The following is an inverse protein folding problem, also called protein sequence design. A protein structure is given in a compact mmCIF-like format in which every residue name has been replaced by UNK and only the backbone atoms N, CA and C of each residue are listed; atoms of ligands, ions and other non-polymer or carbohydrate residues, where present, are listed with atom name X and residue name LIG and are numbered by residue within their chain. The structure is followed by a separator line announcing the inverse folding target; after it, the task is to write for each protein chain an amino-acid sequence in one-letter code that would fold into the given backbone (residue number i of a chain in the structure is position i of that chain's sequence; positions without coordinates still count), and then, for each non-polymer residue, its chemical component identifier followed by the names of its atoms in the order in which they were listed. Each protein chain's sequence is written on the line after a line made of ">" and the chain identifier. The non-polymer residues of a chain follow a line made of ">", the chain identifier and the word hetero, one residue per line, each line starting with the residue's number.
data_IF_759162038267
#
_entry.id   IF_759162038267
#
_cell.length_a   1.000
_cell.length_b   1.000
_cell.length_c   1.000
_cell.angle_alpha   90.00
_cell.angle_beta   90.00
_cell.angle_gamma   90.00
#
_symmetry.space_group_name_H-M   'P 1'
#
loop_
_entity.id
_entity.type
_entity.pdbx_description
1 polymer ?
#
# COMPACT_ATOMS: atom_id res chain seq x y z
N UNK A 1 8.85 -10.46 21.67
CA UNK A 1 8.79 -11.51 21.08
C UNK A 1 10.09 -11.53 20.21
N UNK A 2 11.48 -11.98 20.41
CA UNK A 2 12.22 -12.53 19.39
C UNK A 2 12.17 -12.89 18.23
N UNK A 3 12.24 -12.03 16.69
CA UNK A 3 11.86 -12.45 15.99
C UNK A 3 13.48 -12.85 15.26
N UNK A 4 13.61 -14.41 15.13
CA UNK A 4 14.50 -15.09 14.88
C UNK A 4 14.88 -15.35 13.35
N UNK A 5 14.85 -13.88 12.35
CA UNK A 5 15.24 -13.92 11.35
C UNK A 5 16.66 -14.98 11.13
N UNK A 6 16.17 -16.16 10.36
CA UNK A 6 17.43 -16.94 10.14
C UNK A 6 17.35 -16.80 8.43
N UNK A 7 18.54 -15.27 8.73
CA UNK A 7 19.12 -15.00 7.12
C UNK A 7 20.17 -14.40 7.49
N UNK A 8 21.42 -15.30 6.43
CA UNK A 8 23.01 -14.91 6.63
C UNK A 8 23.45 -13.54 7.45
N UNK A 9 24.56 -13.46 8.28
CA UNK A 9 25.38 -12.58 8.90
C UNK A 9 25.57 -12.81 10.46
N UNK A 10 26.85 -12.92 10.92
CA UNK A 10 27.62 -13.24 11.85
C UNK A 10 26.93 -13.48 13.34
N UNK A 11 27.79 -14.60 13.56
CA UNK A 11 27.76 -15.27 14.87
C UNK A 11 27.80 -14.60 15.86
N UNK A 12 27.43 -14.29 17.22
CA UNK A 12 27.35 -14.95 18.26
C UNK A 12 26.91 -15.55 18.91
N UNK A 13 27.61 -16.06 20.10
CA UNK A 13 26.94 -17.95 20.52
C UNK A 13 26.25 -17.44 21.72
N UNK A 14 24.95 -17.64 21.82
CA UNK A 14 24.67 -18.19 23.11
C UNK A 14 23.24 -19.43 22.67
N UNK A 15 23.87 -20.63 23.71
CA UNK A 15 22.79 -21.38 23.80
C UNK A 15 23.17 -22.21 22.45
N UNK A 16 23.81 -23.66 22.02
CA UNK A 16 24.07 -24.59 22.35
C UNK A 16 23.47 -26.01 22.80
N UNK A 17 22.52 -26.43 22.45
CA UNK A 17 21.81 -27.59 22.40
C UNK A 17 20.17 -27.37 22.39
N UNK A 18 19.96 -27.03 20.93
CA UNK A 18 18.42 -26.79 20.12
C UNK A 18 19.06 -27.66 19.17
N UNK A 19 18.79 -29.24 18.75
CA UNK A 19 18.88 -29.96 17.33
C UNK A 19 18.19 -29.51 16.45
N UNK A 20 18.74 -29.14 15.15
CA UNK A 20 18.09 -28.29 13.65
C UNK A 20 16.92 -29.32 13.66
N UNK A 21 15.50 -28.55 13.55
CA UNK A 21 14.26 -29.74 13.24
C UNK A 21 14.60 -30.04 12.07
N UNK A 22 14.46 -31.68 11.62
CA UNK A 22 14.43 -31.88 10.48
C UNK A 22 13.90 -31.49 9.37
N UNK A 23 14.35 -31.29 8.15
CA UNK A 23 14.09 -30.93 7.05
C UNK A 23 12.87 -31.01 6.46
N UNK A 24 11.98 -31.27 6.92
CA UNK A 24 10.35 -31.64 6.60
C UNK A 24 9.92 -30.11 6.13
N UNK A 25 9.00 -30.35 5.17
CA UNK A 25 8.37 -29.22 4.19
C UNK A 25 7.45 -28.41 5.43
N UNK A 26 8.04 -27.46 5.63
CA UNK A 26 7.47 -26.52 6.78
C UNK A 26 6.25 -25.76 6.22
N UNK A 27 5.04 -26.45 7.03
CA UNK A 27 3.52 -26.00 6.54
C UNK A 27 3.23 -24.84 7.34
N UNK A 28 1.48 -24.23 7.21
CA UNK A 28 1.24 -23.58 8.29
C UNK A 28 0.60 -24.73 9.23
N UNK A 29 0.52 -24.46 10.25
CA UNK A 29 -0.16 -25.50 11.29
C UNK A 29 -2.13 -24.79 11.26
N UNK A 30 -2.36 -23.46 10.90
CA UNK A 30 -3.70 -23.24 10.28
C UNK A 30 -4.17 -24.46 9.34
N UNK A 31 -4.97 -24.97 9.65
CA UNK A 31 -6.07 -26.13 8.48
C UNK A 31 -6.41 -25.68 7.01
N UNK A 32 -7.37 -24.08 7.80
CA UNK A 32 -7.77 -23.39 6.19
C UNK A 32 -6.72 -22.77 6.06
N UNK A 33 -5.15 -22.85 6.15
CA UNK A 33 -4.00 -21.84 5.48
C UNK A 33 -4.21 -22.57 3.58
N UNK A 34 -4.73 -21.87 2.67
CA UNK A 34 -4.87 -21.59 0.66
C UNK A 34 -3.10 -21.37 0.35
N UNK A 35 -2.17 -20.96 1.44
CA UNK A 35 -1.14 -20.54 0.89
C UNK A 35 -0.27 -21.62 0.61
N UNK A 36 -0.34 -21.83 -0.22
CA UNK A 36 0.61 -23.24 -1.07
C UNK A 36 1.76 -21.94 -1.54
N UNK A 37 2.89 -22.00 -1.76
CA UNK A 37 3.81 -21.44 -2.64
C UNK A 37 5.25 -21.43 -2.53
N UNK A 38 6.30 -21.67 -3.36
CA UNK A 38 7.97 -21.66 -2.80
C UNK A 38 8.35 -20.48 -2.17
N UNK A 39 7.79 -19.23 -1.55
CA UNK A 39 8.40 -18.46 -1.30
C UNK A 39 7.22 -17.75 -0.02
N UNK A 40 6.81 -18.88 0.52
CA UNK A 40 6.38 -18.49 1.68
C UNK A 40 6.84 -18.16 3.00
N UNK A 41 6.54 -16.81 3.66
CA UNK A 41 7.84 -16.73 5.06
C UNK A 41 7.27 -17.67 6.07
N UNK A 42 7.27 -18.23 7.12
CA UNK A 42 6.88 -18.76 7.66
C UNK A 42 7.56 -18.14 9.28
N UNK A 43 6.85 -18.05 10.47
CA UNK A 43 6.76 -17.82 11.93
C UNK A 43 6.79 -18.87 13.16
N UNK A 44 7.44 -19.08 13.74
CA UNK A 44 7.01 -20.02 14.90
C UNK A 44 6.98 -18.87 15.64
N UNK A 45 5.70 -19.33 16.05
CA UNK A 45 4.55 -18.77 17.91
C UNK A 45 5.46 -19.45 19.18
N UNK A 46 6.36 -18.46 19.85
CA UNK A 46 7.42 -18.79 21.28
C UNK A 46 5.54 -18.54 22.03
N UNK A 47 5.81 -19.37 23.01
CA UNK A 47 5.02 -19.78 24.12
C UNK A 47 5.29 -18.07 24.81
N UNK A 48 3.89 -17.70 25.13
CA UNK A 48 3.83 -16.14 26.04
C UNK A 48 3.89 -14.93 25.33
N UNK A 49 4.32 -15.26 23.25
CA UNK A 49 4.19 -13.99 23.10
C UNK A 49 3.12 -13.04 22.81
N UNK A 50 2.92 -11.94 22.92
CA UNK A 50 1.97 -10.85 22.97
C UNK A 50 2.21 -9.95 21.88
N UNK A 51 2.07 -10.57 20.62
CA UNK A 51 2.26 -9.69 19.70
C UNK A 51 0.98 -8.66 18.81
N UNK A 52 0.78 -7.45 19.10
CA UNK A 52 -0.57 -6.88 18.84
C UNK A 52 -1.42 -6.95 19.92
N UNK A 53 -0.96 -7.14 20.94
CA UNK A 53 -2.04 -6.91 21.95
C UNK A 53 -2.91 -7.96 22.50
N UNK A 54 -2.68 -9.22 21.47
CA UNK A 54 -3.84 -10.41 21.45
C UNK A 54 -2.64 -11.67 21.98
N UNK A 55 -3.38 -12.31 22.82
CA UNK A 55 -3.18 -13.80 23.60
C UNK A 55 -2.38 -14.97 22.57
N UNK A 56 -1.39 -15.28 22.54
CA UNK A 56 -1.24 -15.77 21.02
C UNK A 56 -0.83 -17.64 21.98
N UNK A 57 -1.33 -17.82 23.58
CA UNK A 57 -1.04 -19.29 23.87
C UNK A 57 -1.75 -20.22 23.67
N UNK A 58 -2.71 -20.16 23.27
CA UNK A 58 -3.35 -21.04 21.80
C UNK A 58 -2.51 -21.65 21.01
N UNK A 59 -1.70 -20.96 20.22
CA UNK A 59 -0.82 -21.10 18.64
C UNK A 59 0.74 -20.88 19.38
N UNK A 60 0.80 -21.33 20.36
CA UNK A 60 2.56 -21.48 21.13
C UNK A 60 2.94 -22.76 20.17
N UNK A 61 4.21 -22.39 20.26
CA UNK A 61 5.12 -23.75 19.25
C UNK A 61 4.15 -23.77 17.76
N UNK A 62 3.14 -23.37 17.26
CA UNK A 62 2.95 -23.46 16.21
C UNK A 62 3.56 -22.38 15.33
N UNK A 63 3.33 -22.83 13.65
CA UNK A 63 4.06 -22.50 12.75
C UNK A 63 3.33 -22.26 11.74
N UNK A 64 3.05 -20.31 11.67
CA UNK A 64 2.39 -19.80 11.05
C UNK A 64 2.79 -19.40 9.53
N UNK A 65 2.28 -18.97 8.36
CA UNK A 65 2.83 -17.98 7.37
C UNK A 65 2.45 -16.70 7.97
N UNK A 66 3.05 -15.74 7.14
CA UNK A 66 3.19 -14.48 6.90
C UNK A 66 1.66 -13.83 7.14
N UNK A 67 1.03 -14.21 6.36
CA UNK A 67 -0.08 -14.21 6.08
C UNK A 67 -1.27 -14.49 6.98
N UNK A 68 -1.03 -15.72 7.54
CA UNK A 68 -1.87 -16.30 8.98
C UNK A 68 -1.45 -15.38 9.96
N UNK A 69 -0.13 -15.15 9.80
CA UNK A 69 0.36 -14.93 11.54
C UNK A 69 -0.34 -13.21 11.41
N UNK A 70 0.21 -12.33 10.27
CA UNK A 70 -0.77 -10.81 9.88
C UNK A 70 -2.17 -10.92 10.69
N UNK A 71 -2.84 -11.77 9.76
CA UNK A 71 -3.92 -11.62 10.32
C UNK A 71 -4.30 -11.80 11.76
N UNK A 72 -4.04 -13.21 11.87
CA UNK A 72 -3.69 -13.42 13.77
C UNK A 72 -3.67 -12.00 14.36
N UNK A 73 -2.01 -11.49 14.67
CA UNK A 73 -2.03 -10.45 14.81
C UNK A 73 -3.23 -9.34 14.54
N UNK A 74 -3.63 -9.11 13.90
CA UNK A 74 -4.61 -7.79 13.42
C UNK A 74 -6.10 -8.17 13.77
N UNK A 75 -6.80 -9.78 13.78
CA UNK A 75 -7.73 -10.16 14.27
C UNK A 75 -7.93 -10.50 15.55
N UNK A 76 -7.03 -11.56 15.81
CA UNK A 76 -7.49 -12.32 17.35
C UNK A 76 -7.76 -13.45 16.55
N UNK A 77 -8.29 -14.11 15.78
CA UNK A 77 -8.77 -15.19 14.61
C UNK A 77 -7.64 -15.61 13.62
N UNK A 78 -7.65 -16.90 13.67
CA UNK A 78 -6.63 -17.31 12.11
C UNK A 78 -8.01 -17.63 11.38
N UNK A 79 -9.63 -18.11 12.06
CA UNK A 79 -10.43 -18.16 10.86
C UNK A 79 -10.63 -17.31 9.92
N UNK A 80 -10.68 -17.41 8.51
CA UNK A 80 -10.93 -16.59 7.90
C UNK A 80 -12.71 -16.61 8.52
N UNK A 81 -13.07 -15.60 9.13
CA UNK A 81 -14.21 -15.53 8.91
C UNK A 81 -15.28 -15.89 7.62
N UNK A 82 -15.61 -17.13 7.44
CA UNK A 82 -16.27 -17.13 6.26
C UNK A 82 -17.26 -16.62 6.16
N UNK A 83 -17.10 -15.39 6.01
CA UNK A 83 -17.92 -14.58 4.84
C UNK A 83 -17.78 -15.34 3.65
N UNK A 84 -18.16 -16.65 3.45
CA UNK A 84 -19.02 -17.38 2.12
C UNK A 84 -19.50 -15.92 1.36
N UNK A 85 -19.30 -15.85 0.22
CA UNK A 85 -19.83 -14.96 -0.39
C UNK A 85 -20.96 -15.08 -0.19
N UNK A 86 -22.10 -14.18 0.53
CA UNK A 86 -23.75 -14.34 0.69
C UNK A 86 -24.01 -13.95 -0.78
N UNK A 87 -24.56 -15.67 -1.23
CA UNK A 87 -25.09 -15.57 -2.69
C UNK A 87 -26.16 -13.93 -3.07
N UNK A 88 -25.73 -13.10 -3.97
CA UNK A 88 -26.00 -11.91 -4.26
C UNK A 88 -27.66 -11.66 -3.67
N UNK A 89 -28.56 -12.84 -3.92
CA UNK A 89 -30.17 -12.41 -3.51
C UNK A 89 -29.89 -11.96 -1.79
N UNK A 90 -29.23 -12.24 -0.91
CA UNK A 90 -28.98 -12.20 0.24
C UNK A 90 -28.47 -11.16 0.83
N UNK A 91 -28.06 -9.94 0.29
CA UNK A 91 -26.76 -8.92 0.69
C UNK A 91 -28.04 -7.84 1.12
N UNK A 92 -28.99 -8.02 1.58
CA UNK A 92 -29.56 -6.54 2.27
C UNK A 92 -29.26 -6.67 3.87
N UNK A 93 -28.78 -5.41 4.19
CA UNK A 93 -28.91 -4.96 5.67
C UNK A 93 -30.50 -5.16 6.14
N UNK A 94 -30.38 -6.35 7.12
CA UNK A 94 -31.61 -6.80 8.03
C UNK A 94 -31.91 -5.55 9.08
N UNK A 95 -31.35 -4.62 9.56
CA UNK A 95 -31.54 -3.42 10.26
C UNK A 95 -32.55 -2.38 9.76
N UNK A 96 -34.26 -2.59 10.12
CA UNK A 96 -35.30 -2.05 9.62
C UNK A 96 -34.91 -0.24 9.11
N UNK A 97 -34.31 0.37 9.84
CA UNK A 97 -34.05 2.00 10.24
C UNK A 97 -33.06 2.13 9.04
N UNK A 98 -32.50 1.26 8.22
CA UNK A 98 -30.98 1.51 6.99
C UNK A 98 -31.42 2.47 6.01
N UNK A 99 -31.25 3.67 5.79
CA UNK A 99 -31.18 3.97 4.43
C UNK A 99 -30.90 3.73 3.18
N UNK A 100 -29.91 2.93 3.16
CA UNK A 100 -29.17 2.05 2.27
C UNK A 100 -29.28 0.71 2.43
N UNK A 101 -29.95 -0.01 2.50
CA UNK A 101 -30.21 -1.45 2.43
C UNK A 101 -29.08 -2.63 2.13
N UNK A 102 -29.49 -2.10 0.53
CA UNK A 102 -28.45 -2.68 -0.41
C UNK A 102 -27.80 -2.09 -0.89
N UNK A 103 -26.91 -0.95 -0.75
CA UNK A 103 -25.76 0.12 -1.22
C UNK A 103 -24.45 -0.15 -0.66
N UNK A 104 -24.64 -0.97 0.04
CA UNK A 104 -23.00 -1.82 0.66
C UNK A 104 -22.30 -3.00 -0.06
N UNK A 105 -21.18 -2.53 -0.45
CA UNK A 105 -20.10 -3.85 -0.93
C UNK A 105 -19.62 -4.55 0.24
N UNK A 106 -20.05 -4.44 1.38
CA UNK A 106 -19.87 -5.45 1.84
C UNK A 106 -20.77 -5.58 3.27
N UNK A 107 -21.00 -6.93 4.05
CA UNK A 107 -22.29 -7.14 4.90
C UNK A 107 -21.35 -7.54 6.07
N UNK A 108 -21.88 -7.39 7.21
CA UNK A 108 -21.20 -8.53 8.64
C UNK A 108 -22.09 -8.90 9.44
N UNK A 109 -22.10 -10.51 8.88
CA UNK A 109 -23.47 -11.13 9.76
C UNK A 109 -22.83 -11.08 11.59
N UNK A 110 -23.73 -11.17 12.18
CA UNK A 110 -23.19 -11.22 13.65
C UNK A 110 -23.84 -11.91 14.42
N UNK A 111 -22.87 -12.81 14.95
CA UNK A 111 -22.63 -14.41 15.20
C UNK A 111 -23.15 -14.30 16.61
N UNK A 112 -23.21 -13.16 17.49
CA UNK A 112 -24.21 -13.65 18.72
C UNK A 112 -22.60 -13.32 20.08
N UNK A 113 -21.49 -13.84 19.21
CA UNK A 113 -20.06 -13.63 20.59
C UNK A 113 -19.11 -12.42 20.25
N UNK A 114 -19.83 -11.63 19.15
CA UNK A 114 -18.68 -10.85 19.03
C UNK A 114 -18.46 -9.69 19.77
N UNK A 115 -17.38 -9.68 20.27
CA UNK A 115 -17.30 -8.65 21.52
C UNK A 115 -16.22 -7.37 20.66
N UNK A 116 -16.69 -7.28 19.21
CA UNK A 116 -15.96 -6.47 18.66
C UNK A 116 -16.70 -4.71 18.98
N UNK A 117 -15.20 -3.64 19.53
CA UNK A 117 -15.31 -2.58 19.94
C UNK A 117 -16.12 -2.02 21.53
N UNK A 118 -16.27 -3.79 22.25
CA UNK A 118 -16.05 -3.61 23.46
C UNK A 118 -18.27 -3.60 23.44
N UNK A 119 -18.31 -3.33 22.54
CA UNK A 119 -20.01 -3.46 22.44
C UNK A 119 -20.80 -4.73 23.32
N UNK A 120 -22.02 -4.97 23.33
CA UNK A 120 -22.49 -6.10 23.40
C UNK A 120 -23.75 -6.36 22.02
N UNK A 121 -23.04 -7.35 21.69
CA UNK A 121 -23.94 -7.65 20.07
C UNK A 121 -25.20 -8.58 20.13
N UNK A 122 -25.15 -8.84 21.85
CA UNK A 122 -26.52 -10.04 21.99
C UNK A 122 -27.84 -9.79 21.20
N UNK A 123 -28.30 -8.47 21.26
CA UNK A 123 -29.72 -8.33 20.54
C UNK A 123 -29.65 -8.26 18.99
N UNK A 124 -28.45 -8.62 18.38
CA UNK A 124 -28.53 -7.89 17.13
C UNK A 124 -27.38 -9.75 16.58
N UNK A 125 -27.80 -10.58 17.26
CA UNK A 125 -27.23 -11.72 16.50
C UNK A 125 -28.02 -12.95 15.98
N UNK A 126 -27.37 -13.12 14.72
CA UNK A 126 -28.07 -13.25 13.37
C UNK A 126 -28.02 -12.15 12.36
N UNK A 127 -28.42 -11.02 12.71
CA UNK A 127 -28.55 -9.86 11.83
C UNK A 127 -27.09 -9.63 10.77
N UNK A 128 -28.11 -9.43 9.57
CA UNK A 128 -26.76 -8.88 8.18
C UNK A 128 -26.92 -7.37 8.55
N UNK A 129 -25.90 -6.87 8.56
CA UNK A 129 -26.01 -5.23 8.91
C UNK A 129 -24.94 -5.12 7.68
N UNK A 130 -24.84 -4.24 7.12
CA UNK A 130 -24.07 -2.89 6.22
C UNK A 130 -23.30 -2.29 6.47
N UNK A 131 -21.99 -2.61 6.37
CA UNK A 131 -20.86 -1.70 7.16
C UNK A 131 -20.94 -0.44 7.29
N UNK A 132 -21.53 0.05 6.92
CA UNK A 132 -22.23 1.45 7.84
C UNK A 132 -22.76 1.43 8.80
N UNK A 133 -23.60 0.56 8.90
CA UNK A 133 -24.65 -0.14 10.29
C UNK A 133 -23.78 -0.23 11.03
N UNK A 134 -23.17 -1.61 10.76
CA UNK A 134 -22.09 -2.22 11.57
C UNK A 134 -21.12 -1.02 12.18
N UNK A 135 -20.22 -0.39 11.61
CA UNK A 135 -19.33 1.17 12.56
C UNK A 135 -20.39 1.47 13.39
N UNK A 136 -21.85 2.14 12.74
CA UNK A 136 -22.32 2.26 13.80
C UNK A 136 -22.91 2.38 14.91
N UNK A 137 -22.77 1.14 14.97
CA UNK A 137 -22.87 0.32 15.86
C UNK A 137 -21.91 0.00 17.33
N UNK A 138 -20.74 -0.70 16.80
CA UNK A 138 -19.22 0.06 16.66
C UNK A 138 -19.03 0.35 17.85
N UNK A 139 -19.46 1.71 17.35
CA UNK A 139 -19.15 3.22 17.82
C UNK A 139 -19.92 3.95 18.76
N UNK A 140 -21.12 3.68 18.46
CA UNK A 140 -22.18 4.09 19.75
C UNK A 140 -23.00 3.12 20.60
N UNK A 141 -22.38 1.91 20.42
CA UNK A 141 -23.04 0.65 21.14
C UNK A 141 -24.76 0.78 20.51
N UNK A 142 -25.56 1.50 19.46
CA UNK A 142 -26.88 1.52 19.22
C UNK A 142 -27.06 2.31 17.65
N UNK A 143 -27.81 0.88 17.27
CA UNK A 143 -28.39 1.41 15.36
C UNK A 143 -28.74 2.99 15.27
N UNK A 144 -29.72 2.88 16.31
CA UNK A 144 -30.75 4.09 16.35
C UNK A 144 -29.95 5.11 15.96
N UNK A 145 -30.27 5.96 14.82
CA UNK A 145 -29.93 7.23 14.72
C UNK A 145 -30.13 8.13 16.01
N UNK A 146 -29.50 8.56 16.95
CA UNK A 146 -29.11 9.64 17.91
C UNK A 146 -30.69 10.62 17.28
N UNK A 147 -31.46 11.15 17.48
CA UNK A 147 -32.28 12.31 16.77
C UNK A 147 -31.23 13.25 17.03
N UNK A 148 -31.47 13.18 15.20
CA UNK A 148 -30.42 14.51 14.66
C UNK A 148 -30.92 15.28 15.80
N UNK A 149 -30.43 16.08 16.56
CA UNK A 149 -30.78 17.11 17.16
C UNK A 149 -30.24 18.21 15.97
N UNK A 150 -31.40 18.92 15.55
CA UNK A 150 -31.38 19.96 14.36
C UNK A 150 -30.88 21.18 15.82
N UNK A 151 -29.31 20.89 16.15
CA UNK A 151 -28.81 22.27 16.82
C UNK A 151 -29.51 23.44 16.64
N UNK A 152 -30.08 23.64 17.41
CA UNK A 152 -30.70 25.31 17.29
C UNK A 152 -29.26 26.08 16.36
N UNK A 153 -30.32 26.74 15.45
CA UNK A 153 -29.42 27.59 14.44
C UNK A 153 -28.45 28.26 15.10
N UNK A 154 -27.30 27.84 15.63
CA UNK A 154 -26.35 28.38 16.38
C UNK A 154 -26.23 29.82 15.54
N UNK A 155 -26.04 30.69 16.60
CA UNK A 155 -25.14 32.13 15.94
C UNK A 155 -23.57 31.69 14.70
N UNK A 156 -24.16 32.09 13.85
CA UNK A 156 -23.47 32.26 12.58
C UNK A 156 -21.91 31.89 12.74
N UNK A 157 -20.87 30.83 12.71
CA UNK A 157 -20.40 30.45 13.18
C UNK A 157 -19.39 31.41 11.80
N UNK A 158 -18.27 32.25 12.51
CA UNK A 158 -17.71 33.07 11.66
C UNK A 158 -16.51 32.71 12.09
N UNK A 159 -15.13 33.15 10.74
CA UNK A 159 -13.39 32.98 11.73
C UNK A 159 -13.38 33.92 12.24
N UNK A 160 -12.59 33.34 13.72
CA UNK A 160 -12.11 34.29 14.78
C UNK A 160 -11.29 35.16 14.41
N UNK A 161 -10.48 34.90 12.93
CA UNK A 161 -9.27 35.26 12.69
C UNK A 161 -9.31 36.66 11.87
N UNK A 162 -8.95 37.68 12.17
CA UNK A 162 -9.07 39.20 12.04
C UNK A 162 -8.43 38.91 10.84
N UNK A 163 -7.38 38.63 10.03
CA UNK A 163 -6.83 38.70 7.97
C UNK A 163 -7.66 37.43 7.65
N UNK A 164 -9.00 37.24 8.19
CA UNK A 164 -9.25 36.16 7.34
C UNK A 164 -9.96 36.80 6.19
N UNK A 165 -10.05 36.69 5.02
CA UNK A 165 -10.60 36.79 3.77
C UNK A 165 -11.55 36.76 3.78
N UNK A 166 -12.80 35.58 4.40
CA UNK A 166 -13.67 35.11 4.29
C UNK A 166 -14.22 34.41 5.68
N UNK A 167 -14.36 35.12 6.57
CA UNK A 167 -14.82 34.83 7.68
C UNK A 167 -16.41 33.79 7.36
N UNK A 168 -16.83 34.67 7.03
CA UNK A 168 -18.50 34.46 7.18
C UNK A 168 -18.78 33.02 5.94
N UNK A 169 -17.79 32.70 4.43
CA UNK A 169 -18.08 32.03 3.64
C UNK A 169 -17.09 31.07 3.64
N UNK A 170 -17.53 29.95 4.63
CA UNK A 170 -16.61 28.87 4.94
C UNK A 170 -17.68 27.69 4.78
N UNK A 171 -17.12 26.29 4.10
CA UNK A 171 -18.01 25.39 4.36
C UNK A 171 -18.17 24.65 5.72
N UNK A 172 -17.12 24.74 7.09
CA UNK A 172 -16.62 24.25 7.52
C UNK A 172 -15.65 24.85 8.46
N UNK A 173 -16.16 25.12 9.95
CA UNK A 173 -15.41 25.93 11.17
C UNK A 173 -15.25 24.81 12.10
N UNK A 174 -13.69 25.11 12.58
CA UNK A 174 -13.14 24.31 13.45
C UNK A 174 -13.22 24.91 14.47
N UNK A 175 -13.79 24.85 15.83
CA UNK A 175 -13.56 25.22 17.21
C UNK A 175 -12.02 25.08 17.63
N UNK A 176 -10.92 25.74 18.46
CA UNK A 176 -9.86 25.26 18.67
C UNK A 176 -9.85 24.71 19.97
N UNK A 177 -9.53 24.01 20.54
CA UNK A 177 -8.88 23.62 21.66
C UNK A 177 -7.56 23.56 22.57
N UNK A 178 -6.90 24.48 23.37
CA UNK A 178 -5.83 25.04 23.60
C UNK A 178 -4.59 23.47 23.56
N UNK A 179 -5.57 21.99 23.89
CA UNK A 179 -5.19 20.82 23.87
C UNK A 179 -4.73 20.09 23.22
N UNK A 180 -5.20 20.97 21.49
CA UNK A 180 -4.69 20.55 20.44
C UNK A 180 -3.10 20.22 20.12
N UNK A 181 -3.14 18.77 19.77
CA UNK A 181 -1.70 18.63 19.26
C UNK A 181 -1.71 18.19 17.61
N UNK A 182 -2.83 18.97 16.87
CA UNK A 182 -2.82 18.99 15.33
C UNK A 182 -1.71 19.24 14.84
N UNK A 183 -0.94 18.56 13.72
CA UNK A 183 0.10 19.16 12.88
C UNK A 183 1.56 19.32 13.94
N UNK A 184 1.23 18.70 15.32
CA UNK A 184 2.64 19.14 15.98
C UNK A 184 2.77 20.61 16.41
N UNK A 185 1.83 21.81 15.89
CA UNK A 185 1.97 22.97 16.32
C UNK A 185 0.96 23.00 17.81
N UNK A 186 1.82 24.37 18.25
CA UNK A 186 1.25 24.93 19.87
C UNK A 186 -0.56 25.75 19.36
N UNK A 187 -1.50 25.30 19.65
CA UNK A 187 -2.32 25.97 19.41
C UNK A 187 -2.93 26.48 21.09
N UNK A 188 -1.97 27.11 21.54
CA UNK A 188 -3.14 27.70 22.94
C UNK A 188 -2.98 29.11 22.86
N UNK A 189 -2.41 29.75 22.02
CA UNK A 189 -2.98 30.78 21.50
C UNK A 189 -4.02 31.46 20.76
N UNK A 190 -4.55 30.26 20.15
CA UNK A 190 -5.53 29.97 19.72
C UNK A 190 -6.77 29.50 20.63
N UNK A 191 -6.91 29.13 21.68
CA UNK A 191 -7.93 28.83 22.38
C UNK A 191 -9.18 28.95 22.01
N UNK A 192 -10.29 28.48 22.04
CA UNK A 192 -11.67 28.92 21.96
C UNK A 192 -11.90 29.76 20.72
N UNK A 193 -10.91 30.23 20.15
CA UNK A 193 -10.91 30.75 18.54
C UNK A 193 -11.86 29.47 17.88
N UNK A 194 -12.62 29.67 16.82
CA UNK A 194 -13.30 29.27 15.85
C UNK A 194 -12.66 29.61 13.91
N UNK A 195 -11.69 28.51 14.06
CA UNK A 195 -11.32 28.96 12.34
C UNK A 195 -11.95 28.36 11.30
N UNK A 196 -11.88 29.05 10.06
CA UNK A 196 -12.77 28.67 8.78
C UNK A 196 -11.28 27.49 8.30
N UNK A 197 -11.67 26.45 7.54
CA UNK A 197 -10.85 25.23 7.11
C UNK A 197 -9.68 25.79 7.04
N UNK A 198 -9.96 27.01 5.75
CA UNK A 198 -8.74 27.15 5.65
C UNK A 198 -7.37 27.94 5.97
N UNK A 199 -8.05 28.51 6.88
CA UNK A 199 -7.24 29.08 8.37
C UNK A 199 -6.62 27.82 9.18
N UNK A 200 -7.36 26.90 9.66
CA UNK A 200 -6.94 25.90 10.18
C UNK A 200 -6.06 25.12 9.74
N UNK A 201 -6.34 24.89 8.53
CA UNK A 201 -4.99 24.15 7.59
C UNK A 201 -3.43 24.84 7.69
N UNK A 202 -4.07 26.06 7.29
CA UNK A 202 -2.48 27.09 7.17
C UNK A 202 -1.84 27.12 8.48
N UNK A 203 -2.42 26.96 9.69
CA UNK A 203 -1.72 27.51 11.08
C UNK A 203 -1.11 26.05 11.39
N UNK A 204 -2.47 24.64 10.86
CA UNK A 204 -1.39 23.35 11.70
C UNK A 204 -0.13 22.82 10.12
N UNK A 205 -0.30 23.39 9.61
CA UNK A 205 1.02 23.25 8.14
C UNK A 205 1.78 23.99 8.77
N UNK A 206 1.85 25.42 8.46
CA UNK A 206 2.94 26.24 8.95
C UNK A 206 3.15 27.29 10.54
N UNK A 207 2.45 26.65 11.66
CA UNK A 207 2.50 27.00 12.53
C UNK A 207 2.34 28.43 12.80
N UNK A 208 1.82 29.13 11.76
CA UNK A 208 1.38 30.84 11.74
C UNK A 208 -0.18 30.66 10.92
N UNK A 209 -0.82 31.80 11.33
CA UNK A 209 -1.99 32.33 10.60
C UNK A 209 -1.78 33.43 9.39
N UNK A 210 -0.53 34.13 9.40
CA UNK A 210 -0.41 35.35 9.37
C UNK A 210 -0.07 34.98 7.62
N UNK A 211 -0.44 35.87 7.20
CA UNK A 211 -0.61 36.09 5.45
C UNK A 211 0.90 36.19 5.17
N UNK A 212 1.98 36.08 4.89
CA UNK A 212 3.53 36.63 4.42
C UNK A 212 2.91 37.67 3.76
N UNK A 213 3.45 39.03 3.57
CA UNK A 213 2.56 40.26 2.62
C UNK A 213 2.72 39.91 1.40
N UNK A 214 3.58 38.99 1.11
CA UNK A 214 3.64 38.09 -0.52
C UNK A 214 2.13 38.11 -1.23
N UNK A 215 1.44 37.17 -0.05
CA UNK A 215 -0.06 36.75 0.04
C UNK A 215 -1.08 38.12 -0.13
N UNK A 216 -0.63 39.07 -0.05
CA UNK A 216 -1.43 40.38 -1.00
C UNK A 216 -1.46 40.28 -2.16
N UNK A 217 -2.74 39.53 -2.66
CA UNK A 217 -2.95 39.44 -4.39
C UNK A 217 -2.02 40.24 -4.93
N UNK A 218 -0.49 40.21 -5.81
CA UNK A 218 -0.24 40.90 -6.76
C UNK A 218 -0.76 41.80 -7.54
N UNK A 219 -0.09 42.94 -7.95
CA UNK A 219 -1.29 43.57 -9.55
C UNK A 219 -1.18 42.81 -9.88
N UNK A 220 -2.30 43.16 -11.17
CA UNK A 220 -2.62 42.20 -12.49
C UNK A 220 -1.66 42.52 -13.29
N UNK A 221 -1.30 41.38 -14.20
CA UNK A 221 -1.01 42.02 -15.80
C UNK A 221 0.47 41.78 -15.89
N UNK A 222 1.76 41.57 -14.92
CA UNK A 222 2.56 40.57 -15.96
C UNK A 222 2.76 39.50 -16.41
N UNK A 223 2.97 39.00 -17.23
CA UNK A 223 3.42 37.52 -18.01
C UNK A 223 4.30 36.92 -17.23
N UNK A 224 3.37 35.79 -16.73
CA UNK A 224 4.66 34.73 -15.48
C UNK A 224 5.24 34.02 -15.96
N UNK A 225 6.57 34.22 -15.71
CA UNK A 225 7.65 33.60 -16.27
C UNK A 225 8.40 32.42 -15.55
N UNK A 226 8.71 31.26 -15.99
CA UNK A 226 9.57 30.46 -14.67
C UNK A 226 10.74 31.18 -14.87
N UNK A 227 11.02 31.14 -13.46
CA UNK A 227 12.73 31.69 -12.99
C UNK A 227 13.94 30.76 -14.02
N UNK A 228 13.56 29.48 -14.00
CA UNK A 228 14.27 28.54 -14.48
C UNK A 228 14.73 28.92 -16.10
N UNK A 229 15.88 29.53 -16.78
CA UNK A 229 16.20 29.80 -17.89
C UNK A 229 15.69 28.65 -18.93
N UNK A 230 16.15 27.38 -19.17
CA UNK A 230 15.74 25.56 -19.06
C UNK A 230 14.36 25.71 -19.29
N UNK A 231 13.66 25.97 -18.99
CA UNK A 231 11.68 25.96 -18.85
C UNK A 231 11.24 26.33 -20.26
N UNK A 232 10.89 25.50 -21.01
CA UNK A 232 10.26 25.48 -22.06
C UNK A 232 8.64 25.20 -21.92
N UNK A 233 8.32 25.15 -21.05
CA UNK A 233 6.71 24.99 -20.72
C UNK A 233 6.29 26.76 -20.66
N UNK A 234 5.68 27.07 -21.95
CA UNK A 234 4.65 28.01 -22.87
C UNK A 234 3.13 27.61 -22.50
N UNK A 235 2.32 28.36 -21.97
CA UNK A 235 1.18 27.81 -22.43
C UNK A 235 0.27 28.61 -20.63
N UNK A 236 -1.00 28.87 -21.37
CA UNK A 236 -1.82 29.39 -20.50
C UNK A 236 -2.36 29.11 -19.27
N UNK A 237 -2.14 27.64 -19.26
CA UNK A 237 -3.00 27.12 -18.12
C UNK A 237 -1.54 26.65 -16.94
N UNK A 238 -0.72 26.86 -16.63
CA UNK A 238 0.54 26.59 -16.17
C UNK A 238 0.24 27.44 -14.39
N UNK A 239 0.11 26.64 -13.48
CA UNK A 239 0.24 26.95 -12.51
C UNK A 239 1.69 27.40 -11.85
N UNK A 240 2.18 28.57 -11.50
CA UNK A 240 3.10 29.02 -11.27
C UNK A 240 2.99 28.96 -9.39
N UNK A 241 4.47 28.81 -8.96
CA UNK A 241 4.92 29.17 -7.47
C UNK A 241 5.77 29.83 -7.49
N UNK A 242 5.75 30.72 -6.37
CA UNK A 242 6.51 31.31 -5.72
C UNK A 242 7.28 30.90 -4.73
N UNK A 243 8.68 30.94 -4.71
CA UNK A 243 9.01 29.95 -3.81
C UNK A 243 9.79 31.45 -2.32
N UNK A 244 9.17 31.10 -1.59
CA UNK A 244 9.26 31.84 -0.24
C UNK A 244 10.57 31.42 0.27
N UNK A 245 11.26 32.47 0.77
CA UNK A 245 12.95 32.31 1.85
C UNK A 245 12.65 31.50 2.71
N UNK A 246 13.39 30.73 3.30
CA UNK A 246 13.76 29.39 3.85
C UNK A 246 12.47 28.92 3.87
N UNK A 247 12.03 28.38 2.76
CA UNK A 247 11.43 27.27 2.41
C UNK A 247 12.22 25.62 2.09
N UNK A 248 11.66 24.73 3.01
CA UNK A 248 12.50 23.52 2.78
C UNK A 248 11.71 22.04 2.69
N UNK A 249 10.78 22.15 1.19
CA UNK A 249 9.81 21.89 0.69
C UNK A 249 10.62 20.80 0.10
N UNK A 250 10.33 19.01 0.53
CA UNK A 250 11.17 18.09 -0.04
C UNK A 250 12.52 17.68 1.03
N UNK A 251 12.64 18.49 1.83
CA UNK A 251 13.92 18.73 2.61
C UNK A 251 15.37 18.81 1.74
N UNK A 252 14.91 19.83 0.84
CA UNK A 252 16.06 20.25 0.23
C UNK A 252 16.14 22.07 0.69
N UNK A 253 17.74 22.38 0.25
CA UNK A 253 17.37 23.68 0.42
C UNK A 253 16.96 24.56 -0.60
N UNK A 254 16.08 25.74 -0.29
CA UNK A 254 15.40 26.39 -1.39
C UNK A 254 15.90 27.63 -1.57
N UNK A 255 17.36 28.22 -0.83
CA UNK A 255 17.69 29.54 -0.67
C UNK A 255 18.29 30.10 -2.02
N UNK A 256 18.91 29.35 -2.90
CA UNK A 256 19.03 30.15 -4.31
C UNK A 256 18.10 30.25 -5.00
N UNK A 257 17.04 29.67 -4.47
CA UNK A 257 15.99 30.43 -5.53
C UNK A 257 14.46 30.88 -4.70
N UNK A 258 15.28 31.18 -3.62
CA UNK A 258 14.10 32.44 -2.68
C UNK A 258 13.80 34.10 -3.87
N UNK A 259 12.69 34.24 -3.59
CA UNK A 259 11.92 34.92 -4.35
C UNK A 259 11.88 34.69 -6.12
N UNK A 260 12.24 33.64 -6.23
CA UNK A 260 11.67 33.17 -7.76
C UNK A 260 10.70 32.28 -7.88
N UNK A 261 9.88 32.40 -8.78
CA UNK A 261 8.42 32.25 -9.42
C UNK A 261 9.18 30.77 -10.72
N UNK A 262 8.60 29.49 -10.12
CA UNK A 262 8.47 28.57 -10.78
C UNK A 262 7.00 27.98 -11.34
N UNK A 263 7.45 27.01 -12.55
CA UNK A 263 5.66 26.49 -13.18
C UNK A 263 6.17 25.36 -12.19
N UNK A 264 4.94 24.85 -12.00
CA UNK A 264 4.83 23.44 -11.13
C UNK A 264 5.31 22.47 -11.06
N UNK A 265 5.94 22.32 -12.07
CA UNK A 265 6.67 21.24 -12.78
C UNK A 265 8.13 21.23 -12.62
N UNK A 266 8.89 22.32 -12.67
CA UNK A 266 10.45 22.54 -12.39
C UNK A 266 10.35 23.15 -10.72
N UNK A 267 8.89 23.30 -10.05
CA UNK A 267 8.88 22.79 -8.35
C UNK A 267 8.90 22.05 -8.54
N UNK A 268 8.10 20.87 -8.44
CA UNK A 268 8.32 19.18 -8.56
C UNK A 268 9.41 18.97 -8.61
N UNK A 269 10.20 18.97 -9.88
CA UNK A 269 11.49 18.63 -10.31
C UNK A 269 13.03 19.28 -9.05
N UNK A 270 12.35 20.14 -8.52
CA UNK A 270 13.80 20.71 -7.70
C UNK A 270 13.13 19.73 -6.61
N UNK A 271 12.10 20.02 -5.64
CA UNK A 271 11.72 19.31 -4.80
C UNK A 271 11.90 18.03 -4.35
N UNK A 272 11.67 17.05 -5.71
CA UNK A 272 11.90 15.63 -5.85
C UNK A 272 13.61 15.83 -5.76
N UNK A 273 14.16 16.47 -7.00
CA UNK A 273 15.55 15.83 -7.10
C UNK A 273 16.61 17.13 -6.91
N UNK A 274 16.34 17.88 -5.96
CA UNK A 274 17.21 19.34 -5.29
C UNK A 274 17.88 19.53 -6.17
N UNK A 275 17.64 19.62 -8.08
CA UNK A 275 17.94 20.27 -9.02
C UNK A 275 17.20 21.03 -9.80
N UNK A 276 17.15 21.94 -10.89
CA UNK A 276 16.21 22.14 -11.71
C UNK A 276 16.50 21.77 -13.20
N UNK A 277 17.80 21.25 -13.19
CA UNK A 277 18.44 21.43 -14.70
C UNK A 277 17.38 19.39 -14.89
N UNK A 278 16.95 19.63 -15.90
CA UNK A 278 16.90 18.19 -16.67
C UNK A 278 18.17 17.51 -16.45
N UNK A 279 18.62 16.60 -15.90
CA UNK A 279 19.64 15.35 -16.14
C UNK A 279 19.70 15.75 -17.82
N UNK A 280 20.70 16.17 -18.30
CA UNK A 280 20.32 16.15 -19.88
C UNK A 280 20.99 14.90 -19.97
N UNK A 281 19.54 13.36 -19.79
CA UNK A 281 19.83 12.06 -20.53
C UNK A 281 19.90 13.07 -22.30
N UNK A 282 20.25 13.39 -22.71
CA UNK A 282 20.40 13.36 -24.23
C UNK A 282 20.13 12.14 -24.63
N UNK A 283 19.74 12.15 -25.15
CA UNK A 283 19.14 10.44 -25.58
C UNK A 283 19.78 10.06 -26.23
N UNK A 284 20.28 8.81 -25.57
CA UNK A 284 21.65 8.12 -25.96
C UNK A 284 21.28 7.66 -27.36
N UNK A 285 22.96 7.87 -28.27
CA UNK A 285 22.28 7.83 -29.40
C UNK A 285 21.91 5.71 -29.98
N UNK A 286 21.29 5.50 -30.82
CA UNK A 286 20.88 4.44 -30.46
C UNK A 286 21.90 3.29 -30.18
N UNK A 287 23.00 3.62 -31.03
CA UNK A 287 24.35 2.90 -31.11
C UNK A 287 24.87 2.88 -29.57
N UNK A 288 24.18 3.34 -28.53
CA UNK A 288 25.10 3.59 -26.94
C UNK A 288 23.73 2.79 -26.37
N UNK A 289 22.45 2.44 -27.07
CA UNK A 289 21.30 2.05 -25.53
C UNK A 289 21.71 0.16 -25.66
N UNK A 290 22.76 0.25 -24.97
CA UNK A 290 22.83 -1.23 -24.56
C UNK A 290 23.15 -1.33 -22.77
N UNK A 291 22.63 -2.26 -22.31
CA UNK A 291 22.93 -2.45 -20.99
C UNK A 291 23.99 -2.89 -20.64
N UNK A 292 25.47 -2.44 -19.88
CA UNK A 292 26.79 -2.79 -19.99
C UNK A 292 26.65 -4.04 -19.21
N UNK A 293 25.71 -4.35 -18.33
CA UNK A 293 26.14 -5.27 -17.88
C UNK A 293 26.16 -6.86 -18.23
N UNK A 294 27.12 -7.58 -17.96
CA UNK A 294 27.69 -8.27 -19.42
C UNK A 294 26.62 -9.95 -19.27
N UNK A 295 26.11 -9.82 -18.01
CA UNK A 295 24.91 -11.34 -17.82
C UNK A 295 23.11 -10.99 -18.60
N UNK A 296 23.52 -9.40 -18.79
CA UNK A 296 21.96 -9.05 -18.99
C UNK A 296 21.51 -10.20 -19.92
N UNK A 297 20.13 -10.61 -20.30
CA UNK A 297 19.90 -11.23 -21.55
C UNK A 297 19.61 -10.88 -22.63
N UNK A 298 19.19 -9.64 -22.39
CA UNK A 298 18.20 -8.42 -23.39
C UNK A 298 19.13 -7.37 -22.98
N UNK A 299 20.17 -7.13 -23.61
CA UNK A 299 20.88 -5.69 -22.92
C UNK A 299 20.55 -4.43 -24.19
N UNK A 300 19.57 -4.59 -25.30
CA UNK A 300 18.76 -3.71 -26.51
C UNK A 300 17.44 -3.66 -26.22
N UNK A 301 16.74 -4.78 -25.20
CA UNK A 301 15.49 -3.87 -25.16
C UNK A 301 14.75 -3.41 -24.12
N UNK A 302 15.26 -2.68 -23.79
CA UNK A 302 14.82 -1.79 -22.89
C UNK A 302 14.78 -0.39 -23.04
N UNK A 303 13.42 0.26 -22.72
CA UNK A 303 12.99 1.14 -23.55
C UNK A 303 13.81 2.21 -22.74
N UNK A 304 14.31 1.93 -21.31
CA UNK A 304 14.93 3.35 -20.38
C UNK A 304 16.36 2.74 -20.04
N UNK A 305 17.49 3.40 -19.94
CA UNK A 305 18.46 2.92 -19.09
C UNK A 305 19.18 4.04 -18.45
N UNK A 306 19.74 3.50 -17.50
CA UNK A 306 20.39 4.50 -16.36
C UNK A 306 21.75 4.53 -16.55
N UNK A 307 22.52 5.45 -16.81
CA UNK A 307 23.65 5.87 -16.48
C UNK A 307 23.84 6.08 -14.72
N UNK A 308 24.46 5.15 -14.36
CA UNK A 308 25.13 5.25 -12.97
C UNK A 308 26.21 6.47 -12.60
N UNK A 309 25.99 7.00 -11.47
CA UNK A 309 26.51 8.44 -11.59
C UNK A 309 27.86 7.77 -10.14
N UNK A 310 27.07 6.54 -9.45
CA UNK A 310 28.29 6.65 -8.26
C UNK A 310 28.11 7.00 -7.13
N UNK A 311 26.88 8.23 -7.01
CA UNK A 311 27.13 8.92 -5.91
C UNK A 311 26.03 8.57 -5.04
N UNK A 312 24.81 8.35 -5.97
CA UNK A 312 23.45 7.20 -5.89
C UNK A 312 23.36 6.88 -5.00
N UNK A 313 22.78 6.90 -3.48
CA UNK A 313 22.57 6.20 -2.46
C UNK A 313 20.83 5.27 -2.87
N UNK A 314 20.37 5.25 -3.91
CA UNK A 314 19.25 4.33 -4.15
C UNK A 314 18.90 3.42 -3.95
N UNK A 315 17.99 3.06 -3.05
CA UNK A 315 17.43 1.95 -2.18
C UNK A 315 18.38 1.68 -0.99
N UNK A 316 19.20 2.85 -0.88
CA UNK A 316 20.41 2.31 0.42
C UNK A 316 21.30 1.73 -0.13
N UNK A 317 21.83 1.22 -1.27
CA UNK A 317 22.35 0.55 -1.72
C UNK A 317 24.03 1.25 -2.22
N UNK A 318 24.98 0.36 -2.55
CA UNK A 318 25.95 1.34 -2.81
C UNK A 318 26.23 0.86 -3.73
N UNK A 319 26.45 2.05 -4.86
CA UNK A 319 26.11 2.11 -6.48
C UNK A 319 28.04 2.58 -7.15
N UNK A 320 28.83 2.44 -6.00
CA UNK A 320 30.09 2.76 -6.43
C UNK A 320 30.71 1.98 -7.47
N UNK A 321 30.83 0.96 -7.40
CA UNK A 321 30.83 -0.01 -8.19
C UNK A 321 30.71 -0.35 -9.50
N UNK A 322 29.64 0.26 -9.84
CA UNK A 322 28.98 0.33 -11.47
C UNK A 322 28.84 1.88 -11.71
N UNK A 323 29.74 2.84 -10.95
CA UNK A 323 30.09 4.16 -11.49
C UNK A 323 30.37 4.20 -13.41
N UNK A 324 29.80 5.14 -14.05
CA UNK A 324 29.40 4.78 -14.87
C UNK A 324 29.38 3.78 -16.26
N UNK A 325 28.35 2.62 -15.47
CA UNK A 325 27.99 1.98 -16.20
C UNK A 325 26.43 2.11 -16.87
N UNK A 326 26.04 1.49 -17.74
CA UNK A 326 24.71 2.00 -18.11
C UNK A 326 23.84 0.67 -18.38
N UNK A 327 22.94 0.46 -17.71
CA UNK A 327 21.57 -0.36 -16.97
C UNK A 327 20.77 -0.37 -17.60
N UNK A 328 20.07 -1.40 -18.19
CA UNK A 328 18.60 -1.67 -18.17
C UNK A 328 17.99 -1.25 -17.18
N UNK A 329 16.86 -1.30 -17.33
CA UNK A 329 15.38 -0.80 -16.40
C UNK A 329 15.49 -1.85 -15.43
N UNK A 330 15.32 -3.18 -15.66
CA UNK A 330 15.46 -4.68 -14.98
C UNK A 330 16.71 -4.62 -14.18
N UNK A 331 17.95 -4.34 -15.05
CA UNK A 331 18.74 -4.86 -13.93
C UNK A 331 19.18 -3.68 -13.10
N UNK A 332 18.97 -2.11 -13.14
CA UNK A 332 19.16 -0.76 -12.36
C UNK A 332 17.75 -1.84 -10.76
N UNK A 333 16.89 -2.02 -11.52
CA UNK A 333 15.34 -2.54 -10.32
C UNK A 333 16.21 -3.20 -9.40
N UNK A 334 16.80 -4.73 -10.15
CA UNK A 334 17.50 -5.50 -10.34
C UNK A 334 18.49 -5.25 -8.80
N UNK A 335 19.34 -4.22 -9.22
CA UNK A 335 20.43 -4.17 -8.35
C UNK A 335 19.92 -3.05 -6.78
N UNK A 336 19.02 -2.07 -7.07
CA UNK A 336 17.99 -1.11 -6.20
C UNK A 336 17.32 -2.29 -4.80
N UNK A 337 16.71 -3.56 -5.67
CA UNK A 337 16.41 -4.40 -4.38
C UNK A 337 16.91 -5.41 -3.91
N UNK A 338 18.25 -5.88 -4.35
CA UNK A 338 18.69 -7.03 -3.90
C UNK A 338 20.57 -7.19 -4.00
N UNK A 339 21.18 -5.20 -3.94
CA UNK A 339 22.08 -4.76 -3.91
C UNK A 339 23.35 -5.94 -4.73
N UNK A 340 22.55 -6.80 -5.51
CA UNK A 340 23.41 -7.22 -6.64
C UNK A 340 22.83 -7.06 -8.31
N UNK A 341 23.77 -7.54 -9.50
CA UNK A 341 23.11 -7.69 -10.61
C UNK A 341 23.23 -9.38 -10.81
N UNK A 342 24.03 -10.41 -9.99
CA UNK A 342 24.27 -11.42 -10.02
C UNK A 342 22.45 -12.07 -9.75
N UNK A 343 22.25 -12.79 -10.82
CA UNK A 343 21.17 -13.66 -10.95
C UNK A 343 22.01 -14.56 -10.09
N UNK A 344 20.80 -14.39 -8.63
CA UNK A 344 20.66 -15.71 -8.03
C UNK A 344 20.43 -16.59 -8.72
N UNK A 345 21.69 -18.08 -8.37
CA UNK A 345 21.97 -19.25 -9.07
C UNK A 345 20.35 -19.56 -8.94
N UNK A 346 19.58 -19.72 -10.11
CA UNK A 346 17.97 -20.33 -10.71
C UNK A 346 18.43 -21.57 -10.05
N UNK A 347 18.41 -21.87 -8.59
CA UNK A 347 17.75 -23.51 -8.15
C UNK A 347 17.27 -23.97 -9.38
N UNK A 348 17.99 -25.41 -10.15
CA UNK A 348 17.77 -25.59 -11.12
C UNK A 348 16.26 -26.70 -10.27
N UNK A 349 15.36 -26.45 -10.19
CA UNK A 349 14.18 -27.34 -9.39
C UNK A 349 14.85 -28.75 -10.21
N UNK A 350 14.79 -29.26 -9.35
CA UNK A 350 15.16 -31.26 -9.15
C UNK A 350 13.90 -31.40 -10.27
N UNK A 351 14.19 -32.12 -11.79
CA UNK A 351 13.60 -32.79 -12.59
C UNK A 351 12.97 -33.18 -11.91
N UNK A 352 11.49 -32.71 -12.18
CA UNK A 352 10.21 -33.06 -11.60
C UNK A 352 9.90 -34.65 -12.06
N UNK A 353 9.46 -35.24 -11.13
CA UNK A 353 8.69 -37.03 -11.47
C UNK A 353 8.62 -36.12 -13.04
N UNK A 354 8.40 -37.28 -14.28
CA UNK A 354 7.98 -36.71 -15.42
C UNK A 354 6.31 -36.66 -15.66
N UNK A 355 6.02 -35.64 -15.97
CA UNK A 355 4.74 -35.09 -16.30
C UNK A 355 3.89 -36.28 -17.30
N UNK A 356 3.17 -36.63 -16.87
CA UNK A 356 2.14 -37.75 -18.04
C UNK A 356 0.85 -37.30 -18.03
N UNK A 357 0.23 -37.32 -18.84
CA UNK A 357 -1.19 -37.30 -18.88
C UNK A 357 -2.28 -38.13 -18.03
N UNK A 358 -2.73 -37.54 -17.32
CA UNK A 358 -3.55 -38.49 -15.97
C UNK A 358 -5.18 -38.81 -16.61
N UNK A 359 -5.29 -38.77 -17.63
CA UNK A 359 -6.83 -38.55 -18.47
C UNK A 359 -6.36 -40.47 -19.38
N UNK A 360 -7.40 -40.99 -18.36
CA UNK A 360 -7.25 -42.49 -19.05
C UNK A 360 -7.47 -43.04 -20.27
N UNK A 361 -7.90 -42.10 -21.23
CA UNK A 361 -8.34 -42.33 -22.40
C UNK A 361 -7.87 -41.47 -23.37
N UNK A 362 -6.01 -40.99 -23.07
CA UNK A 362 -5.12 -40.09 -23.57
C UNK A 362 -4.56 -40.81 -24.30
N UNK A 363 -4.26 -41.08 -26.08
CA UNK A 363 -4.23 -42.13 -26.43
C UNK A 363 -2.12 -41.99 -26.65
N UNK A 364 -1.50 -40.59 -25.88
CA UNK A 364 -0.10 -40.79 -25.72
C UNK A 364 0.04 -40.30 -23.97
N UNK A 365 0.12 -40.40 -23.33
CA UNK A 365 0.15 -39.90 -22.12
C UNK A 365 1.53 -39.59 -21.47
N UNK A 366 2.56 -40.05 -22.31
CA UNK A 366 3.92 -39.68 -22.33
C UNK A 366 4.59 -39.05 -22.84
N UNK A 367 4.13 -38.37 -23.85
CA UNK A 367 4.43 -38.01 -25.22
C UNK A 367 3.95 -36.69 -25.83
N UNK A 368 3.76 -36.09 -25.02
CA UNK A 368 2.86 -34.62 -24.53
C UNK A 368 4.11 -33.88 -24.53
N UNK A 369 3.89 -32.08 -25.39
CA UNK A 369 5.03 -31.54 -25.07
C UNK A 369 4.60 -30.42 -23.73
N UNK A 370 3.60 -30.31 -23.75
CA UNK A 370 2.93 -29.56 -22.66
C UNK A 370 1.89 -30.25 -22.10
N UNK A 371 1.70 -29.89 -20.74
CA UNK A 371 0.40 -30.03 -19.75
C UNK A 371 -0.06 -29.11 -18.91
N UNK A 372 -1.33 -29.37 -18.67
CA UNK A 372 -1.65 -27.98 -17.87
C UNK A 372 -2.84 -29.11 -16.72
N UNK A 373 -2.27 -28.63 -15.28
CA UNK A 373 -3.21 -29.16 -14.25
C UNK A 373 -4.33 -28.19 -14.16
N UNK A 374 -5.37 -28.99 -13.62
CA UNK A 374 -6.49 -28.80 -13.68
C UNK A 374 -6.80 -28.42 -12.07
N UNK A 375 -7.40 -26.98 -12.00
CA UNK A 375 -8.26 -27.29 -10.88
C UNK A 375 -9.66 -26.75 -10.51
N UNK A 376 -10.18 -27.86 -10.03
CA UNK A 376 -11.70 -28.14 -9.63
C UNK A 376 -12.75 -26.69 -9.75
N UNK A 377 -11.95 -25.90 -9.71
CA UNK A 377 -12.77 -24.41 -10.00
C UNK A 377 -12.49 -23.51 -11.27
N UNK A 378 -11.60 -24.33 -11.67
CA UNK A 378 -11.09 -24.15 -13.65
C UNK A 378 -12.73 -23.74 -14.65
N UNK A 379 -13.33 -22.61 -14.97
CA UNK A 379 -14.61 -22.75 -16.09
C UNK A 379 -14.69 -22.58 -17.38
N UNK A 380 -12.82 -22.96 -17.76
CA UNK A 380 -12.27 -22.83 -19.24
C UNK A 380 -13.56 -23.69 -20.10
N UNK A 381 -13.98 -22.85 -21.03
CA UNK A 381 -15.43 -22.73 -21.84
C UNK A 381 -16.55 -23.42 -21.50
N UNK A 382 -16.91 -22.94 -20.13
CA UNK A 382 -17.90 -22.95 -19.68
C UNK A 382 -18.21 -24.29 -19.18
N UNK A 383 -17.78 -25.38 -18.88
CA UNK A 383 -17.92 -26.36 -18.65
C UNK A 383 -17.62 -26.61 -17.38
N UNK A 384 -18.31 -27.79 -16.72
CA UNK A 384 -17.90 -27.89 -15.20
C UNK A 384 -16.65 -28.95 -15.25
N UNK A 385 -15.56 -28.40 -14.57
CA UNK A 385 -13.87 -29.35 -14.90
C UNK A 385 -14.03 -29.62 -13.18
N UNK A 386 -15.34 -30.03 -12.68
CA UNK A 386 -15.17 -30.72 -10.75
C UNK A 386 -14.57 -32.57 -11.18
N UNK A 387 -15.49 -32.68 -12.14
CA UNK A 387 -14.72 -34.50 -12.16
C UNK A 387 -13.27 -34.53 -12.35
N UNK A 388 -12.14 -33.53 -13.04
CA UNK A 388 -10.96 -33.59 -13.64
C UNK A 388 -10.22 -32.95 -12.64
N UNK A 389 -10.61 -32.44 -11.70
CA UNK A 389 -10.14 -31.78 -10.40
C UNK A 389 -8.68 -31.89 -10.38
N UNK A 390 -7.43 -32.05 -9.58
CA UNK A 390 -5.73 -32.60 -9.64
C UNK A 390 -5.53 -33.82 -10.60
N UNK A 391 -6.28 -33.16 -12.03
CA UNK A 391 -5.59 -34.26 -13.07
C UNK A 391 -4.54 -33.09 -13.50
N UNK A 392 -3.45 -34.05 -14.45
CA UNK A 392 -3.04 -33.04 -15.15
C UNK A 392 -2.86 -33.75 -16.53
N UNK A 393 -3.51 -32.92 -17.56
CA UNK A 393 -3.89 -33.36 -18.75
C UNK A 393 -2.67 -32.62 -19.93
N UNK A 394 -2.56 -33.10 -21.01
CA UNK A 394 -1.88 -32.65 -22.00
C UNK A 394 -2.94 -32.38 -22.74
N UNK A 395 -2.00 -31.00 -23.52
CA UNK A 395 -2.78 -29.80 -23.74
C UNK A 395 -3.91 -30.35 -24.84
N UNK A 396 -3.71 -31.65 -25.95
CA UNK A 396 -4.45 -32.22 -26.86
C UNK A 396 -5.61 -32.39 -26.01
N UNK A 397 -5.82 -33.43 -25.16
CA UNK A 397 -6.83 -33.44 -24.06
C UNK A 397 -7.73 -32.30 -23.47
N UNK A 398 -6.68 -31.56 -23.14
CA UNK A 398 -7.31 -30.27 -22.39
C UNK A 398 -8.23 -29.71 -23.74
N UNK A 399 -8.04 -29.60 -24.97
CA UNK A 399 -8.57 -28.80 -25.94
C UNK A 399 -9.89 -29.83 -26.04
N UNK A 400 -9.76 -30.89 -26.32
CA UNK A 400 -10.73 -32.05 -26.32
C UNK A 400 -11.85 -31.57 -25.50
N UNK A 401 -12.03 -31.42 -23.85
CA UNK A 401 -12.97 -30.99 -22.80
C UNK A 401 -13.47 -29.92 -22.83
N UNK A 402 -12.17 -28.46 -23.99
CA UNK A 402 -12.16 -27.32 -23.66
C UNK A 402 -13.78 -26.65 -24.97
N UNK A 403 -13.66 -27.56 -26.06
CA UNK A 403 -14.55 -27.61 -26.79
C UNK A 403 -15.78 -28.23 -26.42
#
# INVERSE_FOLDING_TARGET
>A
CYMRFKDRGTLERSDKDKKPPPTGVKKCAYSGCEASGENIKFLVIDAGCNAGGKDWSALADSMLCQTCYDRYRKHGTLDKADAKPLDGSARKCMFDQCDKPEDSRRFVQIDGESAAGGQDWSSLAGVLLCMACYDRFRKHGSLEKAPRKKAPPGPPKKCSYHLCPQPDDCKKYIKIYGDSTAGGQDWSMLDGNTLCLTCYMRFKDRGTLERSDKDKKPPPTGVKKCAYSGCEASGENIKFLVIDAGCNAGGKDWSALADSMLCQTCYDRYRKHGTLDKADAKPLDGSARKCMFDQCDKPEDSRRFVQIDGESAAGGQDWSSLAGVLLCMACYDRFRKHGSLEKAPRKKAPPGPPKKCSYHLCPQPDDCKKYIKIYGDSTAGGQDWSMLDGNTLCLTCYMRFKD
#
